data_IF_186835001496
#
_entry.id   IF_186835001496
#
_cell.length_a   1.000
_cell.length_b   1.000
_cell.length_c   1.000
_cell.angle_alpha   90.00
_cell.angle_beta   90.00
_cell.angle_gamma   90.00
#
_symmetry.space_group_name_H-M   'P 1'
#
loop_
_entity.id
_entity.type
_entity.pdbx_description
1 polymer ?
#
# COMPACT_ATOMS: atom_id res chain seq x y z
N UNK A 1 -26.05 5.15 0.16
CA UNK A 1 -24.40 5.06 -0.39
C UNK A 1 -25.01 3.48 -0.84
N UNK A 2 -25.34 2.69 -2.21
CA UNK A 2 -25.49 1.42 -2.43
C UNK A 2 -24.18 1.01 -1.91
N UNK A 3 -24.18 -0.60 -1.91
CA UNK A 3 -22.94 -1.40 -1.73
C UNK A 3 -22.08 -1.40 -3.00
N UNK A 4 -22.69 -1.45 -4.05
CA UNK A 4 -21.63 -1.20 -5.06
C UNK A 4 -21.56 -0.26 -5.24
N UNK A 5 -21.17 1.07 -4.78
CA UNK A 5 -20.61 2.55 -4.78
C UNK A 5 -19.24 2.03 -3.19
N UNK A 6 -19.95 1.60 -2.43
CA UNK A 6 -18.67 1.31 -1.43
C UNK A 6 -17.56 0.14 -1.54
N UNK A 7 -17.88 -0.44 -2.38
CA UNK A 7 -17.21 -1.47 -3.27
C UNK A 7 -15.94 -0.68 -4.11
N UNK A 8 -16.64 0.01 -5.10
CA UNK A 8 -15.92 0.77 -5.64
C UNK A 8 -14.94 1.69 -5.48
N UNK A 9 -15.54 2.27 -4.23
CA UNK A 9 -14.38 3.10 -3.34
C UNK A 9 -13.52 2.50 -2.79
N UNK A 10 -13.71 1.48 -2.01
CA UNK A 10 -12.61 0.35 -1.25
C UNK A 10 -11.66 -0.03 -2.62
N UNK A 11 -12.07 0.00 -3.63
CA UNK A 11 -10.92 -0.50 -4.42
C UNK A 11 -10.18 0.42 -5.19
N UNK A 12 -10.53 2.10 -5.16
CA UNK A 12 -9.86 3.40 -4.99
C UNK A 12 -9.00 3.44 -4.22
N UNK A 13 -9.68 3.21 -2.97
CA UNK A 13 -8.52 3.58 -2.22
C UNK A 13 -7.16 2.77 -1.78
N UNK A 14 -7.75 1.32 -2.42
CA UNK A 14 -7.07 0.44 -1.94
C UNK A 14 -5.48 0.73 -3.43
N UNK A 15 -6.19 1.17 -4.44
CA UNK A 15 -5.06 1.76 -5.68
C UNK A 15 -4.47 2.85 -4.86
N UNK A 16 -4.77 3.48 -4.68
CA UNK A 16 -4.30 5.02 -4.28
C UNK A 16 -3.60 4.93 -3.09
N UNK A 17 -4.14 4.58 -2.08
CA UNK A 17 -3.30 4.55 -1.16
C UNK A 17 -1.86 3.37 -1.10
N UNK A 18 -1.93 2.03 -2.09
CA UNK A 18 -0.92 1.74 -2.22
C UNK A 18 0.31 2.37 -2.66
N UNK A 19 -0.33 2.38 -3.89
CA UNK A 19 0.54 3.62 -4.91
C UNK A 19 1.41 4.51 -4.19
N UNK A 20 0.81 5.81 -3.24
CA UNK A 20 1.17 6.62 -2.61
C UNK A 20 2.27 6.12 -1.27
N UNK A 21 1.80 4.93 -1.13
CA UNK A 21 2.84 4.56 0.28
C UNK A 21 3.97 3.82 -0.37
N UNK A 22 4.09 3.25 -1.41
CA UNK A 22 5.11 2.54 -2.13
C UNK A 22 5.79 3.98 -2.97
N UNK A 23 5.28 4.50 -3.33
CA UNK A 23 5.65 5.99 -4.11
C UNK A 23 6.94 6.96 -2.90
N UNK A 24 6.15 6.97 -2.22
CA UNK A 24 6.76 7.73 -0.59
C UNK A 24 7.69 7.10 -0.33
N UNK A 25 7.73 5.64 0.06
CA UNK A 25 9.07 4.57 0.60
C UNK A 25 10.17 4.76 -0.54
N UNK A 26 9.75 4.74 -1.82
CA UNK A 26 10.53 4.23 -2.81
C UNK A 26 11.05 5.87 -3.03
N UNK A 27 10.83 6.75 -2.66
CA UNK A 27 11.39 7.95 -3.15
C UNK A 27 11.62 8.93 -1.60
N UNK A 28 11.94 8.27 -0.68
CA UNK A 28 12.46 8.56 0.47
C UNK A 28 13.53 7.79 0.63
N UNK A 29 13.59 6.33 0.63
CA UNK A 29 15.00 5.68 0.24
C UNK A 29 16.01 6.13 -0.87
N UNK A 30 15.31 6.40 -2.41
CA UNK A 30 15.98 7.15 -2.84
C UNK A 30 16.63 8.35 -2.52
N UNK A 31 16.22 9.26 -1.97
CA UNK A 31 16.91 10.03 -1.73
C UNK A 31 17.62 10.25 -0.58
N UNK A 32 17.54 9.29 0.64
CA UNK A 32 18.43 9.04 1.62
C UNK A 32 19.63 8.70 1.46
N UNK A 33 19.82 7.78 0.57
CA UNK A 33 20.76 7.28 0.10
C UNK A 33 22.01 7.85 -0.77
N UNK A 34 21.50 9.47 -1.19
CA UNK A 34 22.31 10.22 -1.92
C UNK A 34 22.37 11.12 -0.63
N UNK A 35 24.25 10.80 0.00
CA UNK A 35 24.50 11.84 1.45
C UNK A 35 24.01 13.72 1.39
N UNK A 36 23.73 14.37 0.47
CA UNK A 36 23.63 15.86 0.58
C UNK A 36 22.30 16.38 0.23
N UNK A 37 21.36 15.72 -0.36
CA UNK A 37 19.80 16.14 -0.63
C UNK A 37 18.45 15.80 -0.11
N UNK A 38 19.00 16.18 1.19
CA UNK A 38 17.68 16.25 2.17
C UNK A 38 16.16 17.13 1.69
N UNK A 39 16.83 18.37 0.78
CA UNK A 39 15.62 19.09 0.40
C UNK A 39 13.92 18.20 0.08
N UNK A 40 13.99 17.02 -0.52
CA UNK A 40 12.74 16.39 -1.14
C UNK A 40 12.33 15.42 0.16
N UNK A 41 13.18 15.49 1.71
CA UNK A 41 12.60 14.05 2.23
C UNK A 41 11.83 14.44 2.91
N UNK A 42 11.02 15.69 3.38
CA UNK A 42 9.81 16.16 3.89
C UNK A 42 8.38 15.42 3.31
N UNK A 43 8.88 15.88 1.52
CA UNK A 43 7.76 15.61 0.63
C UNK A 43 7.19 14.09 0.52
N UNK A 44 8.35 13.17 0.53
CA UNK A 44 8.00 11.75 0.40
C UNK A 44 7.35 11.21 1.97
N UNK A 45 7.89 12.01 3.15
CA UNK A 45 7.23 11.74 4.36
C UNK A 45 5.91 11.94 3.83
N UNK A 46 5.28 13.07 3.79
CA UNK A 46 3.35 13.24 3.16
C UNK A 46 3.33 12.79 2.60
N UNK A 47 3.50 11.95 1.01
CA UNK A 47 3.54 11.15 0.51
C UNK A 47 3.11 9.63 0.96
N UNK A 48 3.90 9.06 2.16
CA UNK A 48 3.66 8.15 2.69
C UNK A 48 2.56 7.93 3.72
N UNK A 49 2.33 9.41 4.36
CA UNK A 49 1.58 9.59 5.04
C UNK A 49 0.14 9.75 4.94
N UNK A 50 -0.33 10.16 3.59
CA UNK A 50 -1.07 10.21 2.65
C UNK A 50 -1.84 8.91 2.30
N UNK A 51 -0.47 7.95 1.63
CA UNK A 51 -1.00 6.53 1.59
C UNK A 51 -1.78 6.26 2.99
N UNK A 52 -0.89 6.21 4.11
CA UNK A 52 -1.31 5.33 5.56
C UNK A 52 -2.82 5.62 5.70
N UNK A 53 -3.11 7.04 5.43
CA UNK A 53 -4.28 7.52 5.89
C UNK A 53 -5.22 6.82 4.84
N UNK A 54 -5.25 6.76 3.51
CA UNK A 54 -5.90 6.28 2.80
C UNK A 54 -5.99 4.57 2.73
N UNK A 55 -5.25 4.25 2.91
CA UNK A 55 -4.94 2.79 3.45
C UNK A 55 -5.70 2.34 4.83
N UNK A 56 -5.91 3.40 5.88
CA UNK A 56 -6.45 2.93 7.03
C UNK A 56 -7.98 3.48 7.00
N UNK A 57 -8.49 4.31 6.46
CA UNK A 57 -9.93 4.56 5.54
C UNK A 57 -10.58 3.38 5.07
N UNK A 58 -9.78 3.06 4.44
CA UNK A 58 -10.31 1.98 3.63
C UNK A 58 -10.32 0.45 4.15
N UNK A 59 -9.45 0.01 4.88
CA UNK A 59 -9.23 -0.75 6.53
C UNK A 59 -10.64 -0.63 7.42
N UNK A 60 -10.84 0.84 7.40
CA UNK A 60 -11.99 0.68 8.60
C UNK A 60 -13.26 0.91 7.41
N UNK A 61 -13.04 0.58 6.23
CA UNK A 61 -14.58 0.77 5.59
C UNK A 61 -14.46 -1.12 5.33
N UNK A 62 -13.79 -1.59 5.17
CA UNK A 62 -13.31 -3.08 5.30
C UNK A 62 -14.12 -3.42 6.38
N UNK A 63 -13.33 -3.14 7.35
CA UNK A 63 -14.01 -4.13 8.80
C UNK A 63 -15.20 -3.11 9.05
N UNK A 64 -15.94 -2.57 8.83
CA UNK A 64 -17.49 -2.70 8.95
C UNK A 64 -18.60 -3.39 7.47
N UNK A 65 -17.72 -3.73 6.77
CA UNK A 65 -18.38 -4.39 5.79
C UNK A 65 -18.60 -6.55 6.02
N UNK A 66 -17.12 -6.59 6.75
CA UNK A 66 -16.94 -8.09 6.62
C UNK A 66 -16.38 -8.44 7.65
N UNK A 67 -16.10 -7.48 8.94
CA UNK A 67 -15.89 -7.69 10.42
C UNK A 67 -14.37 -8.88 10.41
N UNK A 68 -15.27 -10.32 11.09
CA UNK A 68 -14.20 -10.87 10.90
C UNK A 68 -12.94 -11.15 9.55
N UNK A 69 -14.10 -10.76 8.57
CA UNK A 69 -13.63 -11.46 7.03
C UNK A 69 -12.47 -10.12 6.99
N UNK A 70 -12.22 -9.36 7.47
CA UNK A 70 -11.12 -8.32 7.40
C UNK A 70 -10.15 -8.81 7.90
N UNK A 71 -10.12 -8.94 9.10
CA UNK A 71 -8.67 -9.36 9.70
C UNK A 71 -7.20 -9.91 8.74
N UNK A 72 -7.51 -10.61 8.00
CA UNK A 72 -6.49 -11.08 7.04
C UNK A 72 -6.42 -10.14 5.79
N UNK A 73 -7.08 -9.52 5.52
CA UNK A 73 -6.61 -8.38 4.47
C UNK A 73 -6.12 -7.17 5.09
N UNK A 74 -6.22 -7.22 6.45
CA UNK A 74 -5.68 -6.06 7.54
C UNK A 74 -3.73 -6.26 7.88
N UNK A 75 -3.92 -7.46 8.12
CA UNK A 75 -2.80 -8.41 8.35
C UNK A 75 -1.81 -8.45 6.92
N UNK A 76 -2.82 -8.56 5.88
CA UNK A 76 -1.59 -8.55 4.72
C UNK A 76 -0.98 -7.08 4.30
N UNK A 77 -1.93 -5.91 4.34
CA UNK A 77 -1.36 -4.73 3.88
C UNK A 77 -0.52 -4.40 4.82
N UNK A 78 -0.52 -4.52 6.45
CA UNK A 78 0.84 -4.41 7.50
C UNK A 78 1.89 -4.62 6.87
N UNK A 79 1.81 -6.11 6.41
CA UNK A 79 3.26 -7.10 5.83
C UNK A 79 3.84 -6.68 4.81
N UNK A 80 2.68 -5.92 3.77
CA UNK A 80 3.28 -5.41 2.62
C UNK A 80 3.73 -4.09 2.92
N UNK A 81 3.34 -3.24 3.82
CA UNK A 81 4.12 -2.03 3.90
C UNK A 81 5.28 -2.23 4.84
N UNK A 82 5.31 -2.60 5.67
CA UNK A 82 6.72 -3.64 5.90
C UNK A 82 7.31 -3.99 5.02
N UNK A 83 7.49 -4.87 4.34
CA UNK A 83 8.06 -5.01 3.27
C UNK A 83 8.57 -4.40 2.16
N UNK A 84 7.68 -3.02 2.16
CA UNK A 84 8.07 -1.84 1.56
C UNK A 84 8.94 -1.03 2.02
N UNK A 85 8.99 -1.19 3.43
CA UNK A 85 10.23 -0.35 4.02
C UNK A 85 11.76 -1.51 4.41
N UNK A 86 11.41 -2.66 3.91
CA UNK A 86 12.63 -3.94 3.92
C UNK A 86 13.01 -4.05 2.67
N UNK A 87 12.69 -3.94 1.97
CA UNK A 87 12.96 -4.27 0.44
C UNK A 87 14.26 -3.07 0.26
N UNK A 88 14.02 -1.84 0.53
CA UNK A 88 14.80 -0.92 -0.12
C UNK A 88 16.47 -1.21 0.97
N UNK A 89 16.53 -1.66 1.89
CA UNK A 89 17.65 -1.96 2.65
C UNK A 89 18.49 -3.22 2.29
N UNK A 90 18.20 -3.69 1.14
CA UNK A 90 18.75 -4.59 0.73
C UNK A 90 19.80 -4.25 -0.53
N UNK A 91 21.45 -4.02 0.02
CA UNK A 91 22.25 -3.72 -0.23
C UNK A 91 22.71 -4.25 -1.65
N UNK A 92 21.90 -4.21 -2.69
CA UNK A 92 21.63 -4.58 -4.70
C UNK A 92 22.54 -2.69 -5.29
N UNK A 93 23.18 -3.04 -6.25
CA UNK A 93 23.87 -1.79 -7.17
C UNK A 93 22.90 -0.92 -7.75
N UNK A 94 23.25 0.21 -7.68
CA UNK A 94 22.35 1.04 -8.38
C UNK A 94 20.87 0.97 -8.15
N UNK A 95 20.46 1.14 -6.75
CA UNK A 95 19.05 1.24 -6.37
C UNK A 95 17.91 0.05 -6.84
N UNK A 96 18.43 -0.92 -7.34
CA UNK A 96 17.42 -2.39 -8.00
C UNK A 96 16.55 -2.77 -6.84
N UNK A 97 17.12 -2.76 -5.80
CA UNK A 97 16.09 -3.15 -4.40
C UNK A 97 14.71 -2.53 -4.38
N UNK A 98 15.04 -0.88 -4.67
CA UNK A 98 14.06 0.16 -5.12
C UNK A 98 12.77 -0.80 -6.07
N UNK A 99 13.79 -0.42 -7.61
CA UNK A 99 13.03 -1.26 -8.45
C UNK A 99 12.25 -2.22 -7.91
N UNK A 100 12.62 -3.31 -7.30
CA UNK A 100 12.38 -4.86 -7.22
C UNK A 100 11.24 -4.26 -6.08
N UNK A 101 11.40 -3.35 -5.00
CA UNK A 101 10.21 -3.45 -4.72
C UNK A 101 8.76 -3.16 -4.87
N UNK A 102 8.61 -2.32 -5.84
CA UNK A 102 7.65 -1.45 -6.65
C UNK A 102 7.34 -2.98 -7.66
N UNK A 103 8.20 -3.38 -8.37
CA UNK A 103 7.70 -4.25 -9.51
C UNK A 103 7.55 -5.30 -9.08
N UNK A 104 7.53 -6.11 -7.34
CA UNK A 104 6.99 -7.18 -6.34
C UNK A 104 6.12 -6.83 -5.79
N UNK A 105 5.78 -5.92 -5.21
CA UNK A 105 4.57 -5.43 -4.33
C UNK A 105 3.55 -4.84 -4.76
N UNK A 106 3.57 -4.26 -5.66
CA UNK A 106 2.62 -4.26 -6.84
C UNK A 106 1.37 -5.43 -7.24
N UNK A 107 2.50 -6.43 -7.85
CA UNK A 107 1.60 -7.18 -8.31
C UNK A 107 1.03 -8.14 -7.87
N UNK A 108 1.96 -8.43 -6.57
CA UNK A 108 1.63 -9.45 -5.19
C UNK A 108 0.16 -8.58 -4.42
N UNK A 109 0.18 -7.53 -4.11
CA UNK A 109 -1.00 -6.61 -3.88
C UNK A 109 -1.94 -6.69 -4.42
N UNK A 110 -1.95 -6.52 -6.12
CA UNK A 110 -2.76 -7.02 -6.46
C UNK A 110 -3.62 -7.65 -7.45
N UNK A 111 -2.65 -9.04 -6.67
CA UNK A 111 -3.07 -10.54 -6.91
C UNK A 111 -3.96 -11.08 -5.80
N UNK A 112 -3.44 -10.19 -4.60
CA UNK A 112 -3.87 -10.80 -3.26
C UNK A 112 -5.64 -10.05 -3.21
N UNK A 113 -5.92 -8.82 -3.55
CA UNK A 113 -6.99 -7.99 -3.56
C UNK A 113 -7.83 -8.40 -5.06
N UNK A 114 -7.68 -8.61 -6.14
CA UNK A 114 -8.53 -9.39 -6.81
C UNK A 114 -8.64 -11.09 -6.17
N UNK A 115 -7.74 -12.06 -5.58
CA UNK A 115 -8.06 -13.30 -5.61
C UNK A 115 -8.69 -13.19 -4.12
N UNK A 116 -8.89 -12.42 -3.13
CA UNK A 116 -9.21 -12.57 -1.40
C UNK A 116 -9.83 -11.64 -1.34
N UNK A 117 -9.96 -10.57 -1.37
CA UNK A 117 -10.20 -9.04 -0.80
C UNK A 117 -11.52 -8.68 -1.77
N UNK A 118 -11.41 -8.96 -3.32
CA UNK A 118 -12.83 -8.59 -4.27
C UNK A 118 -14.10 -9.57 -3.84
N UNK A 119 -13.74 -10.76 -4.00
CA UNK A 119 -14.49 -11.99 -3.61
C UNK A 119 -14.63 -11.62 -2.55
N UNK A 120 -14.39 -11.46 -1.26
CA UNK A 120 -15.34 -11.64 -0.05
C UNK A 120 -15.85 -10.13 0.40
N UNK A 121 -15.35 -9.04 -0.72
CA UNK A 121 -16.61 -8.06 -0.30
C UNK A 121 -18.00 -8.26 -1.24
N UNK A 122 -18.00 -9.20 -2.48
CA UNK A 122 -18.64 -9.52 -2.95
C UNK A 122 -19.76 -10.45 -2.78
N UNK A 123 -19.51 -11.52 -1.88
CA UNK A 123 -20.41 -12.38 -0.87
C UNK A 123 -21.33 -11.42 0.16
N UNK A 124 -20.83 -10.29 0.47
CA UNK A 124 -21.56 -9.85 1.55
C UNK A 124 -22.54 -9.20 0.85
N UNK A 125 -22.50 -8.66 -0.02
CA UNK A 125 -24.02 -7.87 -0.97
C UNK A 125 -25.03 -9.61 -1.79
#
# INVERSE_FOLDING_TARGET
MSETTKIQRIQQLSFLGISLALIGVTGFYGYVVRPNDYSLVGMWIAIMAIGGILGGVKNLMIYKLINNGAFIIILFDIIIILLAFLIPTIPLPRGLSLLLSICILVPVYFQFFKKVTLPRLQKVN
#
